data_IF_460134081946
#
_entry.id   IF_460134081946
#
_cell.length_a   1.000
_cell.length_b   1.000
_cell.length_c   1.000
_cell.angle_alpha   90.00
_cell.angle_beta   90.00
_cell.angle_gamma   90.00
#
_symmetry.space_group_name_H-M   'P 1'
#
loop_
_entity.id
_entity.type
_entity.pdbx_description
1 polymer ?
#
# COMPACT_ATOMS: atom_id res chain seq x y z
N UNK A 1 -28.16 -35.96 16.89
CA UNK A 1 -26.94 -35.78 16.71
C UNK A 1 -26.57 -34.70 16.24
N UNK A 2 -25.92 -33.75 16.93
CA UNK A 2 -25.89 -32.34 15.78
C UNK A 2 -25.14 -32.09 14.43
N UNK A 3 -25.93 -31.50 13.76
CA UNK A 3 -25.69 -31.05 12.23
C UNK A 3 -24.47 -30.10 12.25
N UNK A 4 -23.73 -29.40 13.39
CA UNK A 4 -23.03 -28.27 13.78
C UNK A 4 -21.82 -28.75 14.28
N UNK A 5 -21.58 -29.83 13.18
CA UNK A 5 -19.85 -30.11 13.35
C UNK A 5 -18.98 -30.18 11.77
N UNK A 6 -20.20 -29.91 10.74
CA UNK A 6 -20.20 -29.82 9.11
C UNK A 6 -19.87 -28.53 8.82
N UNK A 7 -19.84 -27.38 9.52
CA UNK A 7 -19.69 -25.85 9.07
C UNK A 7 -18.47 -25.55 9.73
N UNK A 8 -17.46 -26.09 10.18
CA UNK A 8 -16.19 -25.50 10.77
C UNK A 8 -14.98 -26.17 9.89
N UNK A 9 -14.86 -26.50 8.90
CA UNK A 9 -13.70 -26.83 7.64
C UNK A 9 -14.05 -26.52 6.38
N UNK A 10 -15.12 -25.50 6.02
CA UNK A 10 -14.95 -24.91 4.50
C UNK A 10 -14.31 -23.64 4.75
N UNK A 11 -13.09 -23.31 5.17
CA UNK A 11 -12.07 -21.91 4.31
C UNK A 11 -11.93 -22.66 3.48
N UNK A 12 -12.41 -22.62 1.54
CA UNK A 12 -11.63 -23.26 0.63
C UNK A 12 -10.27 -23.19 0.43
N UNK A 13 -9.55 -24.24 0.78
CA UNK A 13 -8.70 -24.74 0.41
C UNK A 13 -7.88 -24.34 -1.32
N UNK A 14 -9.42 -24.25 -2.08
CA UNK A 14 -9.00 -23.62 -3.57
C UNK A 14 -8.94 -22.13 -3.37
N UNK A 15 -9.57 -21.48 -2.07
CA UNK A 15 -9.24 -20.23 -2.73
C UNK A 15 -7.79 -19.58 -2.41
N UNK A 16 -7.19 -20.35 -1.39
CA UNK A 16 -5.75 -20.36 -1.30
C UNK A 16 -4.78 -20.30 -2.45
N UNK A 17 -5.59 -21.85 -3.14
CA UNK A 17 -4.69 -22.16 -4.61
C UNK A 17 -4.83 -21.12 -5.64
N UNK A 18 -5.99 -20.67 -5.55
CA UNK A 18 -6.48 -19.92 -6.93
C UNK A 18 -5.49 -18.30 -6.53
N UNK A 19 -4.93 -17.82 -4.76
CA UNK A 19 -4.52 -17.07 -4.91
C UNK A 19 -3.35 -17.09 -5.14
N UNK A 20 -2.40 -17.71 -4.72
CA UNK A 20 -0.73 -18.57 -5.48
C UNK A 20 -1.24 -18.47 -6.97
N UNK A 21 -2.13 -19.66 -7.35
CA UNK A 21 -2.12 -19.28 -9.31
C UNK A 21 -2.49 -17.77 -9.80
N UNK A 22 -3.12 -17.01 -9.51
CA UNK A 22 -3.49 -15.76 -9.40
C UNK A 22 -1.85 -14.53 -9.58
N UNK A 23 -1.09 -15.49 -9.00
CA UNK A 23 -0.06 -14.57 -8.71
C UNK A 23 1.24 -15.21 -9.36
N UNK A 24 1.16 -16.61 -9.67
CA UNK A 24 2.20 -17.32 -10.85
C UNK A 24 1.43 -16.84 -12.18
N UNK A 25 0.72 -16.69 -12.52
CA UNK A 25 -0.11 -16.31 -14.19
C UNK A 25 0.45 -14.80 -14.50
N UNK A 26 0.92 -14.02 -12.98
CA UNK A 26 0.77 -12.56 -13.64
C UNK A 26 2.29 -12.22 -13.17
N UNK A 27 2.54 -12.74 -12.23
CA UNK A 27 4.00 -12.27 -11.95
C UNK A 27 5.45 -12.90 -12.09
N UNK A 28 6.45 -12.85 -12.74
CA UNK A 28 7.45 -13.58 -12.91
C UNK A 28 8.19 -13.39 -11.67
N UNK A 29 7.79 -13.87 -11.31
CA UNK A 29 8.60 -14.07 -9.80
C UNK A 29 10.35 -14.64 -9.60
N UNK A 30 10.24 -15.97 -10.67
CA UNK A 30 11.02 -16.13 -10.81
C UNK A 30 12.71 -15.20 -11.47
N UNK A 31 12.32 -14.91 -12.69
CA UNK A 31 13.01 -13.75 -13.37
C UNK A 31 13.70 -13.13 -12.76
N UNK A 32 12.44 -12.42 -11.63
CA UNK A 32 13.11 -11.32 -10.66
C UNK A 32 13.84 -12.46 -9.11
N UNK A 33 14.00 -13.51 -9.08
CA UNK A 33 14.83 -13.82 -8.28
C UNK A 33 14.45 -13.80 -7.24
N UNK A 34 12.97 -13.85 -7.08
CA UNK A 34 11.79 -13.99 -5.37
C UNK A 34 11.74 -15.46 -5.19
N UNK A 35 11.84 -15.80 -4.45
CA UNK A 35 11.04 -17.22 -3.63
C UNK A 35 10.64 -17.30 -2.27
N UNK A 36 9.49 -18.08 -2.40
CA UNK A 36 8.78 -17.80 -0.94
C UNK A 36 9.07 -18.23 0.09
N UNK A 37 9.51 -17.92 0.88
CA UNK A 37 9.94 -17.45 2.43
C UNK A 37 8.97 -17.30 3.47
N UNK A 38 7.72 -17.04 3.11
CA UNK A 38 6.81 -17.19 4.46
C UNK A 38 5.24 -17.32 3.64
N UNK A 39 4.09 -18.17 4.53
CA UNK A 39 2.93 -18.01 3.88
C UNK A 39 2.37 -18.28 5.40
N UNK A 40 1.38 -17.96 5.57
CA UNK A 40 0.30 -17.68 6.29
C UNK A 40 -1.14 -17.89 6.01
N UNK A 41 -2.12 -18.47 6.64
CA UNK A 41 -3.35 -19.27 6.31
C UNK A 41 -3.90 -19.52 7.16
N UNK A 42 -5.08 -18.66 8.09
CA UNK A 42 -5.09 -18.85 8.95
C UNK A 42 -6.65 -19.28 8.36
N UNK A 43 -6.43 -20.48 8.92
CA UNK A 43 -7.93 -21.89 8.75
C UNK A 43 -9.25 -21.24 8.96
N UNK A 44 -9.48 -20.13 9.60
CA UNK A 44 -10.89 -19.61 10.07
C UNK A 44 -11.05 -17.87 9.93
N UNK A 45 -9.60 -17.40 9.28
CA UNK A 45 -9.85 -15.99 8.82
C UNK A 45 -9.17 -15.05 7.45
N UNK A 46 -9.36 -14.30 6.88
CA UNK A 46 -8.39 -13.50 5.78
C UNK A 46 -7.82 -12.27 7.02
N UNK A 47 -6.93 -12.25 6.50
CA UNK A 47 -5.96 -12.28 5.19
C UNK A 47 -5.21 -13.46 5.26
N UNK A 48 -5.09 -14.02 3.94
CA UNK A 48 -4.20 -15.13 3.28
C UNK A 48 -3.05 -13.76 3.20
N UNK A 49 -1.57 -14.60 3.77
CA UNK A 49 -0.56 -13.30 3.45
C UNK A 49 0.27 -14.50 2.93
N UNK A 50 1.44 -14.03 1.66
CA UNK A 50 2.56 -14.75 1.18
C UNK A 50 3.15 -13.67 1.14
N UNK A 51 4.95 -14.33 1.39
CA UNK A 51 5.99 -13.22 1.11
C UNK A 51 6.81 -13.91 -0.07
N UNK A 52 7.28 -13.39 -0.52
CA UNK A 52 8.49 -14.13 -1.23
C UNK A 52 9.64 -13.24 -1.21
N UNK A 53 10.97 -13.10 -0.72
CA UNK A 53 12.18 -12.69 -0.82
C UNK A 53 12.81 -12.81 -1.90
N UNK A 54 13.74 -11.80 -2.60
CA UNK A 54 14.96 -12.08 -3.65
C UNK A 54 16.16 -11.60 -2.84
N UNK A 55 17.41 -11.25 -3.57
CA UNK A 55 18.89 -10.92 -2.96
C UNK A 55 18.44 -9.38 -2.29
N UNK A 56 17.76 -8.34 -3.15
CA UNK A 56 17.23 -7.21 -2.43
C UNK A 56 16.16 -6.98 -1.99
N UNK A 57 14.92 -7.63 -1.71
CA UNK A 57 13.90 -7.08 -0.61
C UNK A 57 12.67 -8.08 -0.70
N UNK A 58 12.06 -7.78 -0.32
CA UNK A 58 10.84 -8.53 0.11
C UNK A 58 9.21 -8.32 -0.70
N UNK A 59 8.99 -9.26 -0.85
CA UNK A 59 7.18 -8.40 -1.68
C UNK A 59 6.23 -9.70 -0.77
N UNK A 60 4.79 -8.55 -0.50
CA UNK A 60 4.10 -9.15 0.53
C UNK A 60 2.68 -9.53 -0.50
N UNK A 61 2.14 -10.02 -0.78
CA UNK A 61 0.82 -10.46 -1.31
C UNK A 61 -0.08 -10.77 -0.06
N UNK A 62 -1.08 -9.95 -0.15
CA UNK A 62 -2.64 -9.98 0.75
C UNK A 62 -3.74 -9.83 0.18
N UNK A 63 -4.71 -11.05 0.26
CA UNK A 63 -5.44 -11.38 0.18
C UNK A 63 -6.97 -11.37 1.07
N UNK A 64 -7.22 -10.05 0.84
CA UNK A 64 -8.63 -9.74 1.77
C UNK A 64 -9.43 -9.47 1.46
N UNK A 65 -10.32 -9.38 2.63
CA UNK A 65 -12.17 -8.68 2.09
C UNK A 65 -12.05 -7.29 2.62
N UNK A 66 -12.40 -6.78 1.45
CA UNK A 66 -11.89 -4.86 2.48
C UNK A 66 -13.25 -4.93 3.10
N UNK A 67 -13.12 -4.38 4.36
CA UNK A 67 -14.39 -4.15 5.34
C UNK A 67 -14.29 -2.65 5.85
N UNK A 68 -15.23 -2.37 5.14
CA UNK A 68 -15.37 -0.76 5.18
C UNK A 68 -16.51 -0.41 6.18
N UNK A 69 -17.11 -1.50 7.20
CA UNK A 69 -17.93 -0.92 8.21
C UNK A 69 -18.87 -1.85 8.35
N UNK A 70 -20.16 -0.66 7.30
CA UNK A 70 -21.39 -1.22 7.19
C UNK A 70 -21.45 -1.81 5.49
N UNK A 71 -20.72 -1.32 4.65
CA UNK A 71 -20.95 -2.38 3.38
C UNK A 71 -19.75 -3.33 3.30
N UNK A 72 -20.26 -4.39 3.72
CA UNK A 72 -19.03 -5.35 3.08
C UNK A 72 -19.02 -5.81 1.57
N UNK A 73 -17.95 -5.26 1.08
CA UNK A 73 -18.08 -5.82 -0.09
C UNK A 73 -17.91 -7.72 -0.35
N UNK A 74 -18.53 -7.88 -1.57
CA UNK A 74 -18.49 -9.04 -1.66
C UNK A 74 -17.20 -10.03 -2.04
N UNK A 75 -16.85 -8.92 -2.86
CA UNK A 75 -15.42 -9.54 -3.95
C UNK A 75 -14.05 -9.36 -2.81
N UNK A 76 -13.15 -9.77 -3.12
CA UNK A 76 -11.97 -10.14 -2.93
C UNK A 76 -10.88 -9.26 -3.37
N UNK A 77 -9.93 -8.62 -2.94
CA UNK A 77 -8.59 -7.50 -3.14
C UNK A 77 -7.18 -8.32 -3.22
N UNK A 78 -6.71 -8.12 -3.75
CA UNK A 78 -4.86 -8.27 -3.59
C UNK A 78 -4.48 -6.90 -3.37
N UNK A 79 -3.60 -6.87 -1.91
CA UNK A 79 -2.27 -5.66 -1.73
C UNK A 79 -1.25 -6.49 -1.91
N UNK A 80 -0.20 -5.77 -3.02
CA UNK A 80 1.26 -5.87 -2.77
C UNK A 80 2.07 -4.64 -2.26
N UNK A 81 2.52 -5.03 -1.15
CA UNK A 81 3.58 -4.34 -0.58
C UNK A 81 4.61 -5.11 -0.78
N UNK A 82 5.43 -4.02 -0.47
CA UNK A 82 6.91 -4.26 -0.28
C UNK A 82 8.10 -3.75 0.55
N UNK A 83 8.67 -4.76 0.97
CA UNK A 83 9.68 -4.37 2.15
C UNK A 83 11.19 -4.24 1.83
N UNK A 84 12.30 -4.37 3.07
CA UNK A 84 13.71 -4.24 2.99
C UNK A 84 13.61 -5.82 3.86
N UNK A 85 15.04 -6.24 3.19
CA UNK A 85 15.36 -7.72 3.91
C UNK A 85 14.96 -7.74 5.22
N UNK A 86 15.09 -7.05 6.42
CA UNK A 86 15.14 -6.84 7.71
C UNK A 86 13.56 -6.67 8.28
N UNK A 87 12.86 -6.32 7.19
CA UNK A 87 11.57 -6.03 7.60
C UNK A 87 10.81 -7.50 8.30
N UNK A 88 9.83 -7.21 9.17
CA UNK A 88 9.42 -8.24 9.89
C UNK A 88 7.90 -9.08 8.62
N UNK A 89 8.07 -10.16 9.19
CA UNK A 89 6.81 -10.81 8.24
C UNK A 89 5.32 -11.02 8.72
N UNK A 90 5.29 -10.99 10.48
CA UNK A 90 4.23 -10.96 10.87
C UNK A 90 3.49 -9.62 11.47
N UNK A 91 4.03 -8.53 10.96
CA UNK A 91 3.65 -7.12 11.28
C UNK A 91 4.24 -6.04 10.28
N UNK A 92 2.80 -5.43 9.71
CA UNK A 92 2.51 -4.21 8.56
C UNK A 92 3.83 -2.99 9.57
N UNK A 93 3.43 -2.90 10.88
CA UNK A 93 4.12 -1.21 11.67
C UNK A 93 4.43 -1.95 12.69
N UNK A 94 5.58 -1.12 13.72
CA UNK A 94 5.88 -1.42 14.70
C UNK A 94 5.79 -0.02 15.72
N UNK A 95 5.49 0.12 16.87
CA UNK A 95 6.12 0.88 17.79
C UNK A 95 7.09 0.65 18.23
N UNK A 96 8.66 0.78 18.52
CA UNK A 96 9.31 0.51 19.18
C UNK A 96 9.58 2.07 19.77
N UNK A 97 10.22 2.55 21.13
CA UNK A 97 10.16 3.28 21.87
C UNK A 97 9.65 4.71 21.51
N UNK A 98 8.32 4.36 21.62
CA UNK A 98 7.24 5.48 20.81
C UNK A 98 7.54 6.00 19.43
N UNK A 99 8.28 5.69 18.81
CA UNK A 99 8.22 5.91 17.33
C UNK A 99 7.64 4.94 16.69
N UNK A 100 6.88 4.65 15.37
CA UNK A 100 5.96 4.71 14.66
C UNK A 100 7.08 4.50 13.32
N UNK A 101 7.43 2.78 13.17
CA UNK A 101 7.96 2.70 12.41
C UNK A 101 7.59 1.31 11.09
N UNK A 102 7.34 2.65 10.21
CA UNK A 102 6.51 1.50 8.89
C UNK A 102 7.46 0.81 8.34
N UNK A 103 7.25 -0.77 7.98
CA UNK A 103 8.07 -1.56 7.01
C UNK A 103 7.63 -1.95 5.56
N UNK A 104 6.26 -1.85 5.53
CA UNK A 104 5.88 -2.60 4.08
C UNK A 104 5.34 -1.34 3.75
N UNK A 105 5.29 -0.91 2.39
CA UNK A 105 5.08 0.40 1.43
C UNK A 105 4.87 -0.02 0.18
N UNK A 106 3.44 0.46 -0.02
CA UNK A 106 2.48 0.52 -0.75
C UNK A 106 2.75 1.40 -1.84
N UNK A 107 2.85 0.83 -3.52
CA UNK A 107 3.67 1.95 -4.94
C UNK A 107 2.43 2.84 -5.08
N UNK A 108 0.98 2.67 -4.11
CA UNK A 108 -0.10 3.65 -4.44
C UNK A 108 -0.06 5.01 -3.17
N UNK A 109 0.23 4.36 -2.06
CA UNK A 109 -0.02 5.66 -1.05
C UNK A 109 1.49 5.93 -0.72
N UNK A 110 2.65 5.64 -1.16
CA UNK A 110 3.63 5.85 -0.48
C UNK A 110 4.95 6.69 -1.56
N UNK A 111 4.35 7.26 -2.41
CA UNK A 111 5.12 7.96 -3.41
C UNK A 111 6.14 7.43 -4.29
N UNK A 112 6.33 5.90 -3.95
CA UNK A 112 7.05 5.18 -4.56
C UNK A 112 7.42 5.79 -6.01
N UNK A 113 6.38 5.42 -7.13
CA UNK A 113 6.61 6.09 -8.37
C UNK A 113 6.87 7.78 -8.77
N UNK A 114 6.67 8.14 -7.95
CA UNK A 114 6.84 9.51 -8.57
C UNK A 114 8.52 10.09 -7.18
N UNK A 115 8.91 9.27 -6.93
CA UNK A 115 10.22 9.51 -6.15
C UNK A 115 11.11 8.93 -7.64
N UNK A 116 10.52 7.63 -8.17
CA UNK A 116 11.40 7.25 -9.19
C UNK A 116 11.62 7.86 -10.65
N UNK A 117 10.34 7.79 -10.78
CA UNK A 117 10.37 9.09 -11.76
C UNK A 117 10.93 10.99 -11.74
N UNK A 118 11.72 10.86 -10.70
CA UNK A 118 12.49 12.13 -10.01
C UNK A 118 11.51 13.15 -9.98
N UNK A 119 10.62 12.98 -9.74
CA UNK A 119 9.44 14.33 -9.51
C UNK A 119 9.60 14.88 -8.65
N UNK A 120 9.94 16.25 -8.38
CA UNK A 120 10.07 17.02 -7.55
C UNK A 120 8.92 17.03 -6.38
N UNK A 121 9.15 17.22 -5.22
CA UNK A 121 8.05 17.50 -4.15
C UNK A 121 7.09 18.29 -4.30
N UNK A 122 7.31 19.49 -4.51
CA UNK A 122 6.71 20.49 -4.89
C UNK A 122 5.39 20.37 -5.60
N UNK A 123 5.71 19.66 -6.57
CA UNK A 123 5.04 19.22 -8.11
C UNK A 123 3.93 18.16 -7.39
N UNK A 124 4.48 17.33 -6.34
CA UNK A 124 3.24 16.44 -5.71
C UNK A 124 2.38 16.75 -5.36
N UNK A 125 2.16 17.94 -4.40
CA UNK A 125 0.83 18.49 -4.27
C UNK A 125 0.05 18.89 -5.10
N UNK A 126 0.37 19.28 -6.45
CA UNK A 126 -0.72 19.08 -7.51
C UNK A 126 -1.30 18.59 -7.99
N UNK A 127 -0.72 17.24 -7.82
CA UNK A 127 -0.93 15.59 -8.57
C UNK A 127 -2.06 15.39 -7.82
N UNK A 128 -2.86 15.34 -8.44
CA UNK A 128 -3.93 13.97 -8.14
C UNK A 128 -3.77 12.73 -7.84
N UNK A 129 -4.24 11.82 -6.28
CA UNK A 129 -3.75 10.91 -5.82
C UNK A 129 -3.29 9.64 -6.60
N UNK A 130 -3.47 9.69 -8.31
CA UNK A 130 -3.57 8.49 -9.37
C UNK A 130 -2.45 9.58 -10.70
N UNK A 131 -1.81 10.53 -10.11
CA UNK A 131 -0.77 10.96 -11.35
C UNK A 131 0.72 10.41 -11.19
N UNK A 132 0.98 9.25 -11.51
CA UNK A 132 1.78 8.25 -12.02
C UNK A 132 1.45 8.76 -13.54
N UNK A 133 2.04 9.52 -14.65
CA UNK A 133 1.72 8.73 -16.12
C UNK A 133 1.71 7.21 -16.61
N UNK A 134 2.17 6.22 -15.81
CA UNK A 134 2.08 4.95 -15.60
C UNK A 134 0.97 4.48 -15.37
N UNK A 135 0.56 5.33 -13.77
CA UNK A 135 -0.83 4.37 -13.61
C UNK A 135 -1.95 4.90 -14.09
N UNK A 136 -2.14 5.48 -14.98
CA UNK A 136 -2.82 6.21 -16.12
C UNK A 136 -3.23 5.54 -16.71
N UNK A 137 -2.27 4.98 -17.59
CA UNK A 137 -2.07 4.25 -18.77
C UNK A 137 -2.41 2.41 -18.20
N UNK A 138 -2.39 2.45 -17.31
CA UNK A 138 -3.16 1.09 -16.62
C UNK A 138 -4.04 1.19 -15.55
N UNK A 139 -5.42 1.70 -15.56
CA UNK A 139 -5.95 2.07 -14.71
C UNK A 139 -7.14 1.03 -14.85
N UNK A 140 -7.29 0.30 -15.90
CA UNK A 140 -8.06 -1.00 -16.29
C UNK A 140 -7.42 -2.30 -15.69
N UNK A 141 -6.03 -2.35 -15.92
CA UNK A 141 -5.60 -3.93 -15.07
C UNK A 141 -5.85 -4.31 -13.74
N UNK A 142 -5.90 -5.83 -13.52
CA UNK A 142 -6.05 -6.04 -12.37
C UNK A 142 -4.96 -6.14 -11.48
N UNK A 143 -4.77 -5.55 -10.06
CA UNK A 143 -3.28 -5.30 -9.25
C UNK A 143 -2.44 -5.60 -9.67
N UNK A 144 -2.71 -7.23 -9.58
CA UNK A 144 -1.08 -8.45 -10.13
C UNK A 144 -0.93 -7.79 -11.33
N UNK A 145 -1.35 -7.91 -12.32
CA UNK A 145 -0.91 -7.51 -13.15
C UNK A 145 0.00 -6.14 -13.86
N UNK A 146 -0.69 -5.42 -12.74
CA UNK A 146 -0.05 -3.69 -13.15
C UNK A 146 0.88 -4.07 -12.13
N UNK A 147 1.27 -4.59 -11.49
CA UNK A 147 2.85 -4.66 -10.82
C UNK A 147 3.75 -5.35 -11.66
N UNK A 148 3.21 -6.63 -11.97
CA UNK A 148 4.38 -6.88 -13.27
C UNK A 148 4.79 -5.83 -14.51
N UNK A 149 3.18 -4.87 -14.89
CA UNK A 149 4.29 -3.64 -15.66
C UNK A 149 4.99 -2.84 -15.02
N UNK A 150 5.22 -2.56 -13.72
CA UNK A 150 5.95 -1.88 -12.93
C UNK A 150 7.17 -2.09 -12.31
N UNK A 151 7.50 -3.73 -12.43
CA UNK A 151 8.79 -4.30 -12.24
C UNK A 151 9.45 -4.49 -13.74
N UNK A 152 8.69 -4.42 -15.56
CA UNK A 152 9.53 -4.52 -16.25
C UNK A 152 9.50 -3.17 -16.45
N UNK A 153 8.59 -2.06 -16.03
CA UNK A 153 9.07 -0.53 -16.51
C UNK A 153 10.37 -0.14 -15.77
N UNK A 154 9.90 -0.02 -14.27
CA UNK A 154 11.08 0.03 -13.43
C UNK A 154 12.39 -0.40 -13.22
N UNK A 155 11.87 -1.92 -13.57
CA UNK A 155 13.13 -2.94 -13.23
C UNK A 155 14.02 -2.76 -12.27
N UNK A 156 15.35 -3.27 -12.47
CA UNK A 156 16.24 -3.39 -11.12
C UNK A 156 16.18 -2.07 -10.39
N UNK A 157 15.40 -0.34 -10.89
CA UNK A 157 15.24 1.17 -10.00
C UNK A 157 14.64 0.53 -8.70
N UNK A 158 13.61 0.28 -9.36
CA UNK A 158 12.29 -0.29 -8.48
C UNK A 158 12.94 -1.28 -6.90
N UNK A 159 13.83 -2.27 -7.25
CA UNK A 159 13.98 -3.19 -5.77
C UNK A 159 15.18 -2.88 -5.19
N UNK A 160 16.17 -2.00 -6.06
CA UNK A 160 17.26 -0.92 -5.80
C UNK A 160 16.80 -0.19 -4.77
N UNK A 161 15.21 0.43 -4.57
CA UNK A 161 14.98 1.45 -3.17
C UNK A 161 15.19 0.47 -2.24
N UNK A 162 14.64 -1.16 -2.21
CA UNK A 162 14.14 -1.47 -1.02
C UNK A 162 15.30 -2.22 -0.52
N UNK A 163 16.81 -2.31 -1.36
CA UNK A 163 18.22 -2.90 -1.07
C UNK A 163 18.51 -2.47 -0.17
N UNK A 164 18.88 -3.32 1.00
CA UNK A 164 19.57 -2.93 2.17
C UNK A 164 20.99 -2.22 2.09
N UNK A 165 21.79 -3.13 1.04
CA UNK A 165 22.85 -2.85 0.31
C UNK A 165 22.64 -1.05 -0.08
N UNK A 166 22.02 -0.46 -0.27
CA UNK A 166 21.92 0.70 -0.67
C UNK A 166 21.17 2.14 0.49
N UNK A 167 21.46 2.06 1.64
CA UNK A 167 20.95 3.07 2.79
C UNK A 167 20.81 4.48 1.58
N UNK A 168 21.45 4.73 1.41
CA UNK A 168 21.50 6.14 0.77
C UNK A 168 19.88 6.38 -0.69
N UNK A 169 20.04 5.77 -1.09
CA UNK A 169 18.97 5.68 -1.53
C UNK A 169 17.57 5.75 -0.98
N UNK A 170 17.54 4.79 -0.06
CA UNK A 170 16.52 4.58 0.40
C UNK A 170 16.17 5.96 1.73
N UNK A 171 17.50 6.49 2.31
CA UNK A 171 17.44 7.95 2.60
C UNK A 171 16.69 9.35 1.75
N UNK A 172 17.25 9.43 0.64
CA UNK A 172 16.61 10.09 -0.44
C UNK A 172 15.31 10.37 -0.34
N UNK A 173 15.02 8.62 -0.54
CA UNK A 173 13.60 8.14 -0.59
C UNK A 173 12.18 8.56 0.55
N UNK A 174 13.53 8.38 1.84
CA UNK A 174 12.75 9.09 3.49
C UNK A 174 12.61 10.31 3.12
N UNK A 175 13.60 10.90 3.12
CA UNK A 175 13.80 12.42 3.33
C UNK A 175 12.62 13.60 1.84
N UNK A 176 12.29 12.48 0.92
CA UNK A 176 11.35 12.95 -0.57
C UNK A 176 10.19 13.17 0.17
N UNK A 177 9.62 11.70 0.84
CA UNK A 177 8.42 11.37 1.40
C UNK A 177 8.27 12.54 2.53
N UNK A 178 9.38 12.78 3.13
CA UNK A 178 8.96 13.67 4.60
C UNK A 178 8.68 15.21 4.01
N UNK A 179 9.14 15.30 2.86
CA UNK A 179 9.06 16.50 2.26
C UNK A 179 8.03 17.14 2.05
N UNK A 180 7.23 15.80 0.90
CA UNK A 180 5.74 16.00 0.71
C UNK A 180 5.04 15.80 1.77
N UNK A 181 5.26 15.01 2.44
CA UNK A 181 3.88 15.34 3.77
C UNK A 181 3.89 16.55 4.53
N UNK A 182 4.88 17.09 4.32
CA UNK A 182 4.99 18.30 5.10
C UNK A 182 4.35 19.45 4.75
N UNK A 183 4.78 19.75 2.63
CA UNK A 183 3.86 20.34 1.85
C UNK A 183 2.49 20.37 1.90
N UNK A 184 1.81 18.95 2.03
CA UNK A 184 0.69 18.66 2.17
C UNK A 184 -0.05 19.17 3.09
N UNK A 185 0.76 19.06 4.70
CA UNK A 185 0.28 19.81 5.64
C UNK A 185 -0.05 21.23 5.52
N UNK A 186 1.13 21.99 4.95
CA UNK A 186 0.94 23.51 5.25
C UNK A 186 0.11 23.76 3.90
N UNK A 187 -0.17 23.09 2.62
CA UNK A 187 -1.21 23.25 1.75
C UNK A 187 -2.84 23.04 2.17
N UNK A 188 -2.70 22.09 3.18
CA UNK A 188 -4.35 22.00 3.90
C UNK A 188 -4.23 23.19 4.87
N UNK A 189 -3.14 23.91 5.97
CA UNK A 189 -3.50 24.32 6.41
C UNK A 189 -3.57 25.77 5.83
N UNK A 190 -3.26 26.41 4.90
CA UNK A 190 -3.26 27.30 4.13
C UNK A 190 -4.90 27.21 3.74
N UNK A 191 -5.56 25.92 3.01
CA UNK A 191 -6.73 25.84 2.91
C UNK A 191 -7.70 26.00 3.73
N UNK A 192 -7.50 25.38 5.14
CA UNK A 192 -8.11 26.06 6.51
C UNK A 192 -8.28 27.39 6.68
N UNK A 193 -7.42 28.39 6.44
CA UNK A 193 -7.31 29.69 6.44
C UNK A 193 -8.13 30.23 5.43
N UNK A 194 -8.29 30.06 4.33
CA UNK A 194 -9.26 30.66 3.23
C UNK A 194 -10.11 30.38 3.23
N UNK A 195 -11.00 29.16 3.85
CA UNK A 195 -12.45 28.59 3.60
C UNK A 195 -12.92 29.54 5.07
N UNK A 196 -11.91 29.87 6.18
CA UNK A 196 -12.59 30.37 7.17
C UNK A 196 -12.59 31.91 7.24
N UNK A 197 -11.92 32.52 6.15
CA UNK A 197 -12.38 33.73 5.74
C UNK A 197 -13.29 34.40 4.93
N UNK A 198 -13.48 33.27 4.03
CA UNK A 198 -14.49 32.65 3.13
C UNK A 198 -15.86 32.68 3.59
N UNK A 199 -16.07 32.25 4.69
CA UNK A 199 -17.45 32.03 5.56
C UNK A 199 -17.33 32.48 6.88
N UNK A 200 -17.47 33.74 7.03
CA UNK A 200 -17.75 35.07 7.91
C UNK A 200 -19.35 34.66 9.04
N UNK A 201 -20.55 33.81 8.45
CA UNK A 201 -21.40 33.99 8.89
C UNK A 201 -22.27 32.83 9.49
N UNK A 202 -21.24 32.67 10.62
CA UNK A 202 -21.38 31.75 11.99
C UNK A 202 -21.07 32.36 13.03
N UNK A 203 -21.12 34.44 13.13
CA UNK A 203 -20.87 34.80 14.06
C UNK A 203 -22.45 35.13 14.43
N UNK A 204 -23.09 34.03 15.15
CA UNK A 204 -24.16 34.74 16.31
C UNK A 204 -24.71 35.78 15.93
N UNK A 205 -26.26 36.05 15.86
CA UNK A 205 -26.95 36.76 15.77
C UNK A 205 -27.26 36.74 17.56
N UNK A 206 -26.84 37.79 18.19
CA UNK A 206 -27.71 37.34 19.56
C UNK A 206 -29.03 38.30 19.25
N UNK A 207 -29.59 36.55 19.86
CA UNK A 207 -31.30 36.91 20.31
C UNK A 207 -31.32 38.71 20.49
N UNK A 208 -31.83 39.22 20.35
CA UNK A 208 -32.51 40.58 20.68
C UNK A 208 -33.76 40.00 21.26
N UNK A 209 -34.12 39.94 22.55
CA UNK A 209 -35.29 40.25 23.75
C UNK A 209 -35.70 41.33 23.47
N UNK A 210 -37.01 41.27 22.29
CA UNK A 210 -38.32 42.69 22.67
C UNK A 210 -39.02 42.05 22.70
#
# INVERSE_FOLDING_TARGET
MNDDLRKLWNIPINEYKSFLELIDKNMDLELWGFVQTYSSVNKDNLPFIVIYDSLQCRVRFEYYKPDFGAVTHEYREVQILYGRLHTKSDSRNTYKENKFTKYWYSIYSDYILKFLDGMPSEEVIYTTKDHSPMLKEFKKLHPVWLHNEIWNHYGKRFFDLFDVRNPELWEKYVNYCNEVKWLLYENRKRQEKIEKRSNPHDYFVPDEFL
#
